data_IF_160348465134
#
_entry.id   IF_160348465134
#
_cell.length_a   1.000
_cell.length_b   1.000
_cell.length_c   1.000
_cell.angle_alpha   90.00
_cell.angle_beta   90.00
_cell.angle_gamma   90.00
#
_symmetry.space_group_name_H-M   'P 1'
#
loop_
_entity.id
_entity.type
_entity.pdbx_description
1 polymer ?
#
# COMPACT_ATOMS: atom_id res chain seq x y z
N UNK A 1 -15.28 6.77 1.31
CA UNK A 1 -15.47 5.67 2.35
C UNK A 1 -14.34 6.05 3.62
N UNK A 2 -14.88 5.25 4.87
CA UNK A 2 -14.67 5.43 6.10
C UNK A 2 -13.92 3.63 6.38
N UNK A 3 -13.00 3.48 7.09
CA UNK A 3 -12.35 2.52 7.74
C UNK A 3 -12.57 2.61 9.05
N UNK A 4 -13.95 1.25 9.42
CA UNK A 4 -13.96 1.34 10.74
C UNK A 4 -13.23 0.27 10.94
N UNK A 5 -12.49 0.50 11.76
CA UNK A 5 -11.11 -0.35 11.75
C UNK A 5 -10.57 -0.39 13.46
N UNK A 6 -11.18 -1.61 14.08
CA UNK A 6 -10.94 -2.09 15.40
C UNK A 6 -9.58 -2.60 15.30
N UNK A 7 -8.43 -1.83 16.31
CA UNK A 7 -6.99 -2.25 16.29
C UNK A 7 -6.37 -1.83 15.05
N UNK A 8 -4.64 -1.63 15.55
CA UNK A 8 -3.53 -1.51 14.97
C UNK A 8 -3.20 -2.50 13.79
N UNK A 9 -3.20 -3.47 14.48
CA UNK A 9 -2.83 -5.02 13.89
C UNK A 9 -3.75 -5.27 12.10
N UNK A 10 -4.99 -4.65 12.90
CA UNK A 10 -5.55 -4.91 11.34
C UNK A 10 -5.81 -3.77 10.81
N UNK A 11 -5.39 -2.37 11.02
CA UNK A 11 -5.32 -1.81 9.98
C UNK A 11 -4.12 -2.21 8.69
N UNK A 12 -2.91 -2.18 9.82
CA UNK A 12 -1.72 -2.68 9.12
C UNK A 12 -1.82 -3.53 7.88
N UNK A 13 -2.62 -5.05 8.86
CA UNK A 13 -2.58 -5.77 7.75
C UNK A 13 -3.49 -5.62 6.37
N UNK A 14 -4.57 -4.94 6.45
CA UNK A 14 -5.30 -4.07 5.83
C UNK A 14 -4.40 -3.22 4.42
N UNK A 15 -3.80 -2.54 4.83
CA UNK A 15 -2.86 -1.44 4.09
C UNK A 15 -1.67 -2.89 3.54
N UNK A 16 -1.34 -3.58 4.43
CA UNK A 16 -0.31 -4.55 3.37
C UNK A 16 -0.96 -4.76 2.38
N UNK A 17 -2.40 -5.63 2.36
CA UNK A 17 -2.68 -6.21 0.98
C UNK A 17 -3.32 -5.26 0.18
N UNK A 18 -3.71 -3.78 0.81
CA UNK A 18 -3.79 -2.90 -0.40
C UNK A 18 -2.69 -2.34 -1.58
N UNK A 19 -1.38 -2.31 -0.27
CA UNK A 19 -0.10 -2.21 -1.10
C UNK A 19 -0.04 -2.92 -2.38
N UNK A 20 0.03 -4.57 -1.82
CA UNK A 20 0.25 -5.68 -2.50
C UNK A 20 -0.84 -5.63 -3.91
N UNK A 21 -2.04 -5.23 -3.85
CA UNK A 21 -3.06 -4.73 -4.94
C UNK A 21 -2.66 -4.06 -5.83
N UNK A 22 -1.89 -3.12 -5.01
CA UNK A 22 -1.74 -1.79 -5.91
C UNK A 22 -0.21 -1.98 -6.96
N UNK A 23 0.60 -2.51 -5.83
CA UNK A 23 1.91 -3.03 -6.55
C UNK A 23 1.63 -4.13 -7.96
N UNK A 24 0.42 -5.23 -7.73
CA UNK A 24 0.39 -5.92 -8.54
C UNK A 24 -0.39 -5.49 -9.92
N UNK A 25 -1.20 -4.28 -9.44
CA UNK A 25 -1.76 -3.55 -10.95
C UNK A 25 -0.58 -2.93 -11.41
N UNK A 26 0.13 -2.31 -11.00
CA UNK A 26 1.31 -1.43 -11.71
C UNK A 26 2.10 -2.19 -12.68
N UNK A 27 2.34 -3.60 -12.07
CA UNK A 27 3.31 -4.73 -12.83
C UNK A 27 2.52 -5.16 -13.93
N UNK A 28 1.06 -5.01 -13.75
CA UNK A 28 0.61 -6.04 -14.79
C UNK A 28 0.36 -4.79 -15.87
N UNK A 29 0.62 -3.77 -15.37
CA UNK A 29 0.12 -2.25 -16.13
C UNK A 29 -1.28 -2.33 -16.16
N UNK A 30 -2.35 -2.47 -15.12
CA UNK A 30 -4.11 -1.66 -15.24
C UNK A 30 -4.16 -0.78 -14.23
N UNK A 31 -2.76 -0.38 -13.60
CA UNK A 31 -3.08 1.05 -13.24
C UNK A 31 -1.85 2.05 -13.79
N UNK A 32 -1.65 2.80 -13.82
CA UNK A 32 -0.93 4.37 -13.79
C UNK A 32 -0.14 4.34 -12.71
N UNK A 33 1.46 4.87 -12.58
CA UNK A 33 1.83 5.39 -11.52
C UNK A 33 0.91 6.67 -11.23
N UNK A 34 1.07 7.23 -11.79
CA UNK A 34 0.17 8.51 -11.74
C UNK A 34 -1.11 8.30 -10.84
N UNK A 35 -1.82 7.54 -11.30
CA UNK A 35 -3.19 6.67 -10.16
C UNK A 35 -2.93 6.62 -8.92
N UNK A 36 -1.36 5.48 -8.88
CA UNK A 36 -1.08 4.95 -7.40
C UNK A 36 -0.55 5.86 -6.54
N UNK A 37 -0.18 7.44 -6.75
CA UNK A 37 0.05 8.18 -6.16
C UNK A 37 -0.80 8.71 -6.09
N UNK A 38 -2.09 8.93 -6.37
CA UNK A 38 -3.47 9.71 -5.89
C UNK A 38 -4.32 8.33 -5.40
N UNK A 39 -3.57 7.63 -4.75
CA UNK A 39 -4.31 6.18 -3.91
C UNK A 39 -3.79 5.98 -2.86
N UNK A 40 -3.03 4.97 -2.93
CA UNK A 40 -2.07 4.38 -1.45
C UNK A 40 -0.36 5.57 -1.32
N UNK A 41 0.18 5.41 -2.58
CA UNK A 41 1.49 5.60 -2.53
C UNK A 41 1.79 7.66 -2.66
N UNK A 42 0.97 7.97 -1.92
CA UNK A 42 1.25 9.88 -1.42
C UNK A 42 1.79 9.88 -0.39
N UNK A 43 2.28 11.09 -0.30
CA UNK A 43 2.58 11.85 1.06
C UNK A 43 2.12 12.21 2.08
N UNK A 44 0.93 12.41 1.97
CA UNK A 44 -0.13 12.98 3.01
C UNK A 44 -0.41 11.23 3.48
N UNK A 45 -0.85 9.93 3.05
CA UNK A 45 -0.85 8.54 3.24
C UNK A 45 0.47 8.47 4.47
N UNK A 46 1.04 8.33 4.23
CA UNK A 46 2.61 7.99 5.05
C UNK A 46 2.51 8.94 6.15
N UNK A 47 2.67 10.16 6.13
CA UNK A 47 2.35 11.22 7.05
C UNK A 47 1.44 11.15 7.73
N UNK A 48 -0.28 10.50 7.47
CA UNK A 48 -0.72 10.31 8.39
C UNK A 48 -0.93 9.16 9.31
N UNK A 49 -0.20 7.80 8.46
CA UNK A 49 0.06 6.66 8.90
C UNK A 49 1.11 6.87 10.14
N UNK A 50 2.69 7.55 9.89
CA UNK A 50 3.06 8.19 11.00
C UNK A 50 2.39 8.90 12.48
N UNK A 51 1.44 9.38 12.15
CA UNK A 51 1.10 9.96 13.65
C UNK A 51 0.13 8.99 14.18
N UNK A 52 -0.60 8.08 13.40
CA UNK A 52 -1.11 7.08 14.30
C UNK A 52 -0.30 5.92 14.56
N UNK A 53 0.60 6.17 14.48
CA UNK A 53 1.80 4.83 15.07
C UNK A 53 1.91 3.63 14.65
N UNK A 54 1.60 3.59 13.39
CA UNK A 54 1.74 2.38 12.12
C UNK A 54 3.22 2.29 12.25
N UNK A 55 3.18 0.80 11.79
CA UNK A 55 4.22 0.33 11.50
C UNK A 55 5.44 0.97 10.79
N UNK A 56 6.46 1.00 10.65
CA UNK A 56 7.09 1.99 10.30
C UNK A 56 8.02 1.34 8.50
N UNK A 57 7.64 -0.13 9.11
CA UNK A 57 8.38 -1.08 7.87
C UNK A 57 7.14 -0.68 6.51
N UNK A 58 5.36 -0.64 6.93
CA UNK A 58 4.31 -0.32 5.98
C UNK A 58 4.46 1.29 5.66
N UNK A 59 5.25 2.11 6.56
CA UNK A 59 5.56 3.41 6.32
C UNK A 59 6.71 3.10 5.09
N UNK A 60 7.71 2.45 5.20
CA UNK A 60 8.80 2.83 4.53
C UNK A 60 8.26 2.09 3.30
N UNK A 61 7.20 1.45 2.51
CA UNK A 61 7.13 0.46 1.64
C UNK A 61 5.78 1.47 1.11
N UNK A 62 5.14 2.35 1.66
CA UNK A 62 4.53 3.51 1.06
C UNK A 62 5.65 4.61 0.47
N UNK A 63 6.64 4.75 0.85
CA UNK A 63 7.72 5.80 1.15
C UNK A 63 8.20 5.39 -0.04
N UNK A 64 8.82 4.41 -0.14
CA UNK A 64 9.51 3.88 -1.68
C UNK A 64 8.27 3.45 -2.81
N UNK A 65 6.80 3.02 -2.44
CA UNK A 65 5.81 3.33 -3.96
C UNK A 65 5.94 4.96 -4.04
N UNK A 66 6.34 5.96 -3.12
CA UNK A 66 6.02 7.18 -3.61
C UNK A 66 7.42 7.75 -5.02
N UNK A 67 8.13 6.90 -4.55
CA UNK A 67 9.53 6.90 -5.54
C UNK A 67 9.54 6.21 -6.75
N UNK A 68 8.19 5.60 -7.07
CA UNK A 68 8.27 4.98 -8.44
C UNK A 68 8.01 5.59 -9.57
N UNK A 69 7.69 6.93 -9.27
CA UNK A 69 7.62 7.99 -10.38
C UNK A 69 9.25 8.01 -11.05
N UNK A 70 9.80 8.59 -9.93
CA UNK A 70 11.30 9.01 -10.59
C UNK A 70 11.84 7.34 -10.80
N UNK A 71 12.06 6.42 -10.70
CA UNK A 71 12.39 5.44 -10.93
C UNK A 71 11.91 5.17 -12.68
N UNK A 72 10.54 5.47 -12.72
CA UNK A 72 9.53 5.31 -14.05
C UNK A 72 10.41 6.41 -15.30
N UNK A 73 10.65 7.69 -14.46
CA UNK A 73 11.91 8.84 -15.38
C UNK A 73 12.82 8.57 -15.68
N UNK A 74 13.67 7.93 -14.42
CA UNK A 74 15.64 7.94 -14.26
C UNK A 74 15.82 7.11 -14.78
N UNK A 75 15.23 5.56 -15.11
CA UNK A 75 15.41 4.28 -14.85
C UNK A 75 14.16 2.97 -15.71
N UNK A 76 13.77 3.72 -16.35
CA UNK A 76 12.45 2.71 -16.76
C UNK A 76 12.88 1.09 -16.95
N UNK A 77 14.11 0.97 -17.46
CA UNK A 77 14.19 -0.84 -17.60
C UNK A 77 14.25 -1.47 -15.74
N UNK A 78 14.23 -0.30 -15.05
CA UNK A 78 14.50 -0.84 -13.46
C UNK A 78 12.80 -1.06 -12.84
N UNK A 79 12.31 -0.15 -13.51
CA UNK A 79 10.89 -0.33 -12.80
C UNK A 79 10.38 -1.71 -12.36
N UNK A 80 10.35 -2.43 -13.24
CA UNK A 80 9.72 -3.96 -12.89
C UNK A 80 10.21 -4.55 -11.84
N UNK A 81 11.70 -4.38 -11.77
CA UNK A 81 12.51 -5.00 -10.82
C UNK A 81 12.32 -4.71 -9.18
N UNK A 82 11.75 -3.24 -9.55
CA UNK A 82 11.93 -2.30 -8.43
C UNK A 82 10.21 -2.43 -7.40
N UNK A 83 9.16 -2.84 -9.04
CA UNK A 83 7.98 -3.14 -7.78
C UNK A 83 7.99 -4.97 -7.41
N UNK A 84 8.98 -5.55 -8.41
CA UNK A 84 9.07 -6.33 -7.75
C UNK A 84 9.22 -7.00 -6.35
N UNK A 85 10.76 -5.93 -6.26
CA UNK A 85 11.26 -6.34 -5.11
C UNK A 85 10.14 -5.73 -4.00
N UNK A 86 9.60 -4.26 -4.34
CA UNK A 86 8.64 -3.78 -3.42
C UNK A 86 7.38 -5.26 -2.90
N UNK A 87 7.18 -5.71 -4.47
CA UNK A 87 6.08 -6.69 -3.95
C UNK A 87 6.39 -7.93 -2.64
N UNK A 88 8.08 -8.02 -3.01
CA UNK A 88 8.32 -9.42 -2.46
C UNK A 88 8.44 -8.69 -1.13
N UNK A 89 8.99 -7.50 -0.47
CA UNK A 89 8.82 -7.35 0.66
C UNK A 89 7.76 -7.28 1.78
N UNK A 90 6.43 -6.69 0.79
CA UNK A 90 5.20 -6.58 1.12
C UNK A 90 4.98 -7.93 1.36
N UNK A 91 4.75 -9.07 0.78
CA UNK A 91 4.57 -10.12 0.77
C UNK A 91 4.76 -10.88 2.06
N UNK A 92 6.54 -10.70 2.76
CA UNK A 92 7.03 -11.29 3.49
C UNK A 92 6.44 -10.35 4.45
N UNK A 93 6.49 -9.07 4.78
CA UNK A 93 5.87 -8.31 6.15
C UNK A 93 4.27 -8.97 6.22
N UNK A 94 3.44 -9.05 5.08
CA UNK A 94 1.95 -9.38 5.37
C UNK A 94 2.30 -10.99 6.05
N UNK A 95 3.22 -11.67 5.70
CA UNK A 95 2.93 -13.39 6.22
C UNK A 95 3.54 -13.46 7.98
N UNK A 96 3.82 -12.11 8.05
CA UNK A 96 4.00 -11.69 9.86
C UNK A 96 3.08 -11.56 10.74
N UNK A 97 1.79 -11.04 10.24
CA UNK A 97 0.57 -10.96 10.54
C UNK A 97 -0.45 -12.34 10.65
N UNK A 98 -0.91 -12.64 11.79
CA UNK A 98 -2.14 -13.35 12.02
C UNK A 98 -3.27 -13.64 11.24
N UNK A 99 -3.60 -14.70 11.29
CA UNK A 99 -5.25 -14.73 10.45
C UNK A 99 -6.18 -13.94 11.20
N UNK A 100 -6.99 -13.35 10.23
CA UNK A 100 -8.04 -12.46 11.10
C UNK A 100 -9.48 -12.86 10.50
N UNK A 101 -9.65 -13.53 11.01
CA UNK A 101 -11.24 -14.13 10.26
C UNK A 101 -12.68 -13.15 11.08
N UNK A 102 -12.47 -12.20 11.47
CA UNK A 102 -13.08 -11.24 11.77
C UNK A 102 -13.32 -10.65 10.83
N UNK A 103 -15.47 -10.86 10.50
CA UNK A 103 -15.28 -9.60 9.37
C UNK A 103 -15.04 -8.63 9.45
N UNK A 104 -14.40 -7.70 8.57
CA UNK A 104 -14.10 -6.43 8.10
C UNK A 104 -14.50 -5.97 7.18
N UNK A 105 -15.68 -5.07 7.34
CA UNK A 105 -16.56 -4.68 6.63
C UNK A 105 -16.05 -2.93 5.82
N UNK A 106 -15.93 -3.13 4.82
CA UNK A 106 -15.41 -1.44 4.32
C UNK A 106 -17.21 -0.63 3.82
N UNK A 107 -17.89 -0.09 4.66
CA UNK A 107 -18.51 0.74 5.11
C UNK A 107 -18.15 1.74 4.01
N UNK A 108 -19.41 1.53 2.67
CA UNK A 108 -19.37 3.01 1.76
C UNK A 108 -20.22 3.65 2.60
N UNK A 109 -20.23 4.48 3.04
CA UNK A 109 -21.34 5.78 3.68
C UNK A 109 -21.04 6.22 2.57
N UNK A 110 -22.81 6.39 1.93
CA UNK A 110 -23.11 7.57 1.18
C UNK A 110 -22.77 7.29 -0.26
N UNK A 111 -22.63 5.88 -0.36
CA UNK A 111 -23.00 5.98 -1.98
C UNK A 111 -24.52 5.93 -2.56
N UNK A 112 -24.22 7.48 -3.19
CA UNK A 112 -25.17 8.19 -3.36
C UNK A 112 -24.66 8.07 -5.56
#
# INVERSE_FOLDING_TARGET
MTFTVFGKERIEKLLLIDILGALEALKNRKITINESETNIFTPYTFFTLEKKGINKKIIDLIHEGCELEDVESLCPEKLGEVIEELKQRTLNLLGEYEEDNKQIWVQIDDVK
#
